data_IF_583301960386
#
_entry.id   IF_583301960386
#
_cell.length_a   1.000
_cell.length_b   1.000
_cell.length_c   1.000
_cell.angle_alpha   90.00
_cell.angle_beta   90.00
_cell.angle_gamma   90.00
#
_symmetry.space_group_name_H-M   'P 1'
#
loop_
_entity.id
_entity.type
_entity.pdbx_description
1 polymer ?
#
# COMPACT_ATOMS: atom_id res chain seq x y z
N UNK A 1 12.77 28.55 -1.70
CA UNK A 1 12.50 27.83 -2.65
C UNK A 1 12.92 26.39 -1.50
N UNK A 2 12.14 25.07 -1.59
CA UNK A 2 12.95 24.27 -1.15
C UNK A 2 13.84 23.01 -1.99
N UNK A 3 14.67 22.62 -1.59
CA UNK A 3 15.50 21.71 -2.72
C UNK A 3 15.28 20.68 -3.16
N UNK A 4 14.01 20.51 -3.25
CA UNK A 4 13.60 19.80 -3.86
C UNK A 4 12.58 20.39 -5.02
N UNK A 5 12.12 21.38 -5.37
CA UNK A 5 11.26 21.72 -6.14
C UNK A 5 11.97 21.45 -7.51
N UNK A 6 13.05 21.02 -7.72
CA UNK A 6 13.82 20.77 -9.18
C UNK A 6 14.85 19.25 -8.86
N UNK A 7 14.06 18.84 -8.30
CA UNK A 7 15.20 17.30 -7.92
C UNK A 7 14.21 16.41 -9.33
N UNK A 8 15.50 16.14 -9.97
CA UNK A 8 15.14 14.96 -11.58
C UNK A 8 15.42 13.57 -10.83
N UNK A 9 16.11 13.03 -9.70
CA UNK A 9 16.66 11.89 -9.56
C UNK A 9 15.07 11.07 -9.07
N UNK A 10 15.78 9.29 -8.69
CA UNK A 10 14.63 8.62 -8.50
C UNK A 10 14.09 8.76 -7.15
N UNK A 11 12.34 8.80 -7.33
CA UNK A 11 12.18 8.66 -5.76
C UNK A 11 11.79 7.67 -5.78
N UNK A 12 11.75 7.79 -4.17
CA UNK A 12 11.59 6.48 -3.57
C UNK A 12 10.23 6.23 -2.33
N UNK A 13 9.03 5.16 -2.81
CA UNK A 13 8.30 5.25 -1.26
C UNK A 13 8.72 4.47 -0.32
N UNK A 14 9.03 4.75 0.73
CA UNK A 14 9.70 3.62 2.02
C UNK A 14 8.46 3.25 2.77
N UNK A 15 7.35 4.18 1.96
CA UNK A 15 5.90 3.29 3.26
C UNK A 15 4.92 3.52 2.65
N UNK A 16 4.93 2.22 2.06
CA UNK A 16 3.59 2.06 1.17
C UNK A 16 2.92 0.28 2.17
N UNK A 17 2.10 0.20 2.59
CA UNK A 17 0.98 -1.00 3.30
C UNK A 17 0.02 -1.48 1.91
N UNK A 18 0.03 -2.94 1.84
CA UNK A 18 -0.62 -3.83 1.48
C UNK A 18 -1.48 -4.18 2.61
N UNK A 19 -2.82 -4.72 1.62
CA UNK A 19 -3.79 -5.61 2.38
C UNK A 19 -4.50 -6.58 1.21
N UNK A 20 -4.52 -7.96 1.47
CA UNK A 20 -4.94 -9.02 1.01
C UNK A 20 -6.40 -8.10 0.50
N UNK A 21 -7.03 -8.50 -0.49
CA UNK A 21 -8.31 -8.50 -1.61
C UNK A 21 -9.76 -8.97 -0.40
N UNK A 22 -9.31 -9.60 0.51
CA UNK A 22 -10.78 -10.61 1.35
C UNK A 22 -10.14 -9.60 2.82
N UNK A 23 -9.39 -8.36 2.63
CA UNK A 23 -8.79 -8.23 4.22
C UNK A 23 -9.91 -7.41 5.27
N UNK A 24 -10.93 -6.55 4.11
CA UNK A 24 -11.72 -6.17 5.08
C UNK A 24 -12.99 -6.96 5.18
N UNK A 25 -13.73 -7.90 4.42
CA UNK A 25 -14.15 -8.94 4.64
C UNK A 25 -13.85 -9.89 5.50
N UNK A 26 -12.52 -10.55 6.06
CA UNK A 26 -11.74 -11.60 7.38
C UNK A 26 -11.98 -10.68 8.19
N UNK A 27 -11.31 -9.14 8.53
CA UNK A 27 -11.58 -8.41 9.68
C UNK A 27 -12.42 -7.13 9.84
N UNK A 28 -13.80 -7.64 10.13
CA UNK A 28 -14.70 -6.42 10.23
C UNK A 28 -14.51 -4.91 10.83
N UNK A 29 -13.61 -4.92 11.89
CA UNK A 29 -13.38 -4.01 12.94
C UNK A 29 -12.51 -3.22 11.86
N UNK A 30 -11.56 -3.21 10.97
CA UNK A 30 -11.00 -2.56 10.42
C UNK A 30 -11.62 -2.17 8.96
N UNK A 31 -12.94 -2.28 8.82
CA UNK A 31 -14.08 -2.08 7.82
C UNK A 31 -14.58 -0.65 8.84
N UNK A 32 -14.95 -1.01 9.65
CA UNK A 32 -15.48 -0.26 10.75
C UNK A 32 -14.89 1.32 11.16
N UNK A 33 -13.44 0.51 11.36
CA UNK A 33 -12.73 2.04 11.47
C UNK A 33 -12.60 2.77 10.34
N UNK A 34 -12.14 2.55 9.42
CA UNK A 34 -12.19 3.15 7.92
C UNK A 34 -13.47 4.18 7.37
N UNK A 35 -14.75 3.69 7.78
CA UNK A 35 -15.77 4.12 7.63
C UNK A 35 -15.70 5.03 8.83
N UNK A 36 -15.01 5.21 9.95
CA UNK A 36 -15.45 5.93 10.99
C UNK A 36 -14.93 6.97 11.11
N UNK A 37 -13.21 7.02 10.28
CA UNK A 37 -12.26 7.88 9.97
C UNK A 37 -12.42 8.66 8.29
N UNK A 38 -13.83 8.04 8.01
CA UNK A 38 -13.79 8.71 6.72
C UNK A 38 -12.81 8.07 5.33
N UNK A 39 -12.23 7.27 5.30
CA UNK A 39 -11.47 6.77 4.45
C UNK A 39 -11.87 5.32 3.82
N UNK A 40 -13.22 5.04 4.12
CA UNK A 40 -13.38 3.48 2.91
C UNK A 40 -13.63 3.62 1.79
N UNK A 41 -13.28 4.69 1.25
CA UNK A 41 -12.92 4.61 -0.06
C UNK A 41 -11.54 4.14 -0.49
N UNK A 42 -10.65 4.05 0.36
CA UNK A 42 -9.27 2.92 0.48
C UNK A 42 -9.09 1.51 0.81
N UNK A 43 -10.30 1.77 1.05
CA UNK A 43 -10.77 -0.26 1.09
C UNK A 43 -10.92 -0.95 -0.06
N UNK A 44 -11.04 0.25 -1.10
CA UNK A 44 -11.01 -0.86 -2.81
C UNK A 44 -10.06 -0.55 -3.22
N UNK A 45 -8.63 0.14 -2.68
CA UNK A 45 -7.42 -0.64 -3.25
C UNK A 45 -6.59 -1.69 -3.11
N UNK A 46 -6.67 -2.32 -4.42
CA UNK A 46 -5.45 -3.23 -4.56
C UNK A 46 -4.26 -2.74 -4.78
N UNK A 47 -3.29 -3.97 -4.98
CA UNK A 47 -2.34 -3.86 -4.81
C UNK A 47 -1.57 -3.18 -6.30
N UNK A 48 -2.81 -3.24 -7.24
CA UNK A 48 -2.82 -2.61 -8.77
C UNK A 48 -3.35 -1.23 -8.64
N UNK A 49 -3.37 -0.62 -7.14
CA UNK A 49 -4.21 0.64 -7.47
C UNK A 49 -2.80 1.02 -7.15
N UNK A 50 -2.05 0.88 -6.04
CA UNK A 50 -0.49 1.03 -5.47
C UNK A 50 0.37 2.15 -6.35
N UNK A 51 0.54 0.87 -7.59
CA UNK A 51 1.39 0.87 -8.58
C UNK A 51 1.22 2.16 -9.35
N UNK A 52 -0.50 1.81 -9.74
CA UNK A 52 -1.02 3.14 -10.72
C UNK A 52 -0.39 4.48 -10.08
N UNK A 53 -0.86 4.45 -8.65
CA UNK A 53 -0.87 6.03 -7.91
C UNK A 53 0.85 5.95 -7.86
N UNK A 54 1.43 4.95 -7.92
CA UNK A 54 3.24 5.28 -7.78
C UNK A 54 3.77 5.96 -9.30
N UNK A 55 3.28 5.15 -10.36
CA UNK A 55 3.68 5.83 -11.90
C UNK A 55 2.65 7.07 -11.98
N UNK A 56 1.72 7.65 -11.56
CA UNK A 56 1.16 8.64 -11.27
C UNK A 56 2.16 9.96 -10.80
N UNK A 57 2.58 9.60 -9.62
CA UNK A 57 3.08 10.47 -8.87
C UNK A 57 4.86 10.63 -9.25
N UNK A 58 5.37 9.37 -10.51
CA UNK A 58 6.62 9.31 -10.79
C UNK A 58 7.90 8.72 -9.82
N UNK A 59 7.13 8.24 -9.11
CA UNK A 59 7.80 7.45 -7.73
C UNK A 59 8.54 6.07 -8.84
N UNK A 60 9.67 6.52 -8.24
CA UNK A 60 10.76 4.97 -9.35
C UNK A 60 10.50 3.20 -8.51
N UNK A 61 10.73 3.75 -7.18
CA UNK A 61 10.91 2.63 -6.31
C UNK A 61 9.74 2.68 -5.34
N UNK A 62 9.08 1.53 -4.79
CA UNK A 62 8.10 1.05 -3.78
C UNK A 62 8.83 0.12 -3.16
N UNK A 63 8.92 0.20 -1.48
CA UNK A 63 9.24 -0.72 -1.03
C UNK A 63 7.64 -0.72 0.25
N UNK A 64 7.55 -2.15 -0.41
CA UNK A 64 5.99 -2.56 0.32
C UNK A 64 5.73 -3.17 1.70
N UNK A 65 5.53 -3.43 2.38
CA UNK A 65 4.72 -3.80 3.91
C UNK A 65 3.92 -4.37 3.69
N UNK A 66 3.13 -4.80 4.61
CA UNK A 66 1.80 -5.66 5.37
C UNK A 66 1.49 -4.52 5.80
N UNK A 67 -0.10 -4.22 5.69
CA UNK A 67 -0.94 -3.72 6.94
C UNK A 67 -0.92 -5.35 8.42
N UNK A 68 -0.48 -4.93 9.02
CA UNK A 68 -0.61 -5.65 10.50
C UNK A 68 -0.93 -5.70 11.77
N UNK A 69 -1.54 -6.14 12.22
CA UNK A 69 -1.92 -5.97 14.09
C UNK A 69 -2.37 -7.48 14.19
N UNK A 70 -2.62 -7.47 15.65
CA UNK A 70 -2.45 -8.43 15.92
C UNK A 70 -3.77 -9.51 16.17
N UNK A 71 -5.10 -9.24 15.21
CA UNK A 71 -5.79 -9.95 14.60
C UNK A 71 -5.71 -10.22 13.00
N UNK A 72 -4.76 -9.36 12.56
CA UNK A 72 -4.03 -9.68 10.86
C UNK A 72 -2.93 -9.58 11.13
N UNK A 73 -2.44 -10.94 11.41
CA UNK A 73 -0.47 -11.46 10.85
C UNK A 73 -0.48 -11.62 9.39
N UNK A 74 0.29 -11.19 8.96
CA UNK A 74 0.80 -11.50 7.39
C UNK A 74 2.50 -12.04 7.78
N UNK A 75 3.01 -13.10 7.24
CA UNK A 75 4.06 -13.51 6.68
C UNK A 75 4.88 -12.59 5.79
N UNK A 76 6.77 -12.67 6.23
CA UNK A 76 7.61 -12.12 5.04
C UNK A 76 7.27 -12.65 3.75
N UNK A 77 6.69 -14.26 3.90
CA UNK A 77 6.73 -14.94 2.92
C UNK A 77 5.25 -14.22 1.52
N UNK A 78 4.12 -14.28 2.28
CA UNK A 78 3.00 -13.36 1.56
C UNK A 78 3.30 -12.24 0.75
N UNK A 79 4.17 -11.09 1.81
CA UNK A 79 4.77 -10.35 1.04
C UNK A 79 6.07 -10.00 -0.04
N UNK A 80 6.69 -10.95 0.19
CA UNK A 80 7.70 -11.38 -1.25
C UNK A 80 6.36 -11.66 -2.19
N UNK A 81 5.76 -12.70 -2.43
CA UNK A 81 4.81 -13.06 -3.07
C UNK A 81 3.98 -12.04 -4.01
N UNK A 82 3.39 -11.01 -3.16
CA UNK A 82 2.68 -9.74 -4.00
C UNK A 82 3.89 -9.12 -4.25
N UNK A 83 5.20 -8.97 -3.64
CA UNK A 83 5.82 -8.24 -4.39
C UNK A 83 6.31 -8.69 -5.72
N UNK A 84 6.93 -9.94 -5.76
CA UNK A 84 7.10 -10.47 -7.09
C UNK A 84 5.79 -10.57 -8.21
N UNK A 85 4.90 -10.56 -7.88
CA UNK A 85 3.57 -10.57 -8.91
C UNK A 85 3.56 -9.22 -9.14
N UNK A 86 3.71 -8.15 -8.49
CA UNK A 86 3.57 -6.60 -9.26
C UNK A 86 5.04 -6.27 -10.05
N UNK A 87 5.86 -7.06 -9.95
CA UNK A 87 6.55 -6.96 -10.61
C UNK A 87 6.81 -6.99 -12.24
N UNK A 88 6.04 -8.05 -12.79
CA UNK A 88 5.26 -8.69 -13.89
C UNK A 88 4.65 -7.41 -14.67
#
# INVERSE_FOLDING_TARGET
>A
MSEFQNYNGPIIDVWANWWGDNFFVKFPRFKELYERIGIEQRMANSSKSLLMEAKKAKISKVILSATVSNEAMVTNEEVLEVAKNLQG
#
